data_IF_599562183907
#
_entry.id   IF_599562183907
#
_cell.length_a   1.000
_cell.length_b   1.000
_cell.length_c   1.000
_cell.angle_alpha   90.00
_cell.angle_beta   90.00
_cell.angle_gamma   90.00
#
_symmetry.space_group_name_H-M   'P 1'
#
loop_
_entity.id
_entity.type
_entity.pdbx_description
1 polymer ?
#
# COMPACT_ATOMS: atom_id res chain seq x y z
N UNK A 1 -3.26 19.88 6.91
CA UNK A 1 -2.98 18.21 5.86
C UNK A 1 -1.76 18.01 6.40
N UNK A 2 -2.39 17.47 7.38
CA UNK A 2 -1.49 16.02 8.26
C UNK A 2 -1.85 14.45 8.15
N UNK A 3 -3.10 14.31 7.58
CA UNK A 3 -3.73 12.93 7.35
C UNK A 3 -2.67 12.13 6.20
N UNK A 4 -1.78 13.01 5.72
CA UNK A 4 -1.34 11.93 4.42
C UNK A 4 0.24 11.52 4.86
N UNK A 5 0.60 12.57 5.83
CA UNK A 5 2.13 12.10 6.38
C UNK A 5 1.87 11.10 7.49
N UNK A 6 0.55 11.19 8.35
CA UNK A 6 0.27 10.30 9.43
C UNK A 6 -0.25 8.82 8.82
N UNK A 7 -0.85 8.88 7.80
CA UNK A 7 -1.47 7.64 6.85
C UNK A 7 0.23 6.67 6.25
N UNK A 8 0.91 7.64 5.97
CA UNK A 8 2.57 7.14 5.30
C UNK A 8 2.69 6.46 6.68
N UNK A 9 3.22 6.95 7.66
CA UNK A 9 3.04 6.43 8.90
C UNK A 9 2.61 4.98 9.69
N UNK A 10 1.38 5.02 9.25
CA UNK A 10 0.86 3.75 9.53
C UNK A 10 1.29 2.90 9.02
N UNK A 11 1.73 3.03 7.37
CA UNK A 11 1.71 2.15 6.30
C UNK A 11 3.41 1.63 6.37
N UNK A 12 3.84 2.90 7.33
CA UNK A 12 5.49 2.38 7.49
C UNK A 12 5.39 1.42 8.62
N UNK A 13 4.68 1.90 9.44
CA UNK A 13 4.44 0.75 10.31
C UNK A 13 4.33 -0.80 10.70
N UNK A 14 3.30 -0.87 9.36
CA UNK A 14 2.42 -2.07 8.91
C UNK A 14 3.86 -2.63 8.01
N UNK A 15 4.55 -1.79 7.63
CA UNK A 15 5.62 -2.75 7.04
C UNK A 15 6.79 -3.06 7.90
N UNK A 16 7.40 -2.20 8.58
CA UNK A 16 7.79 -2.27 9.76
C UNK A 16 7.88 -4.09 10.48
N UNK A 17 6.67 -4.02 10.90
CA UNK A 17 5.90 -5.16 11.85
C UNK A 17 5.60 -6.55 10.76
N UNK A 18 5.53 -5.95 9.68
CA UNK A 18 5.29 -7.77 8.03
C UNK A 18 6.96 -7.98 8.23
N UNK A 19 7.73 -6.95 8.41
CA UNK A 19 8.91 -7.18 8.16
C UNK A 19 9.43 -8.61 8.93
N UNK A 20 9.55 -7.59 10.66
CA UNK A 20 9.76 -8.43 11.60
C UNK A 20 9.02 -10.05 11.52
N UNK A 21 7.68 -10.21 11.13
CA UNK A 21 6.87 -11.44 11.11
C UNK A 21 7.79 -12.57 9.93
N UNK A 22 7.72 -11.91 9.06
CA UNK A 22 9.06 -12.55 7.81
C UNK A 22 9.90 -13.19 8.18
N UNK A 23 10.73 -12.04 8.98
CA UNK A 23 12.13 -12.42 9.43
C UNK A 23 12.49 -13.71 10.75
N UNK A 24 10.98 -13.62 11.30
CA UNK A 24 10.83 -14.70 12.23
C UNK A 24 10.31 -15.91 11.65
N UNK A 25 9.47 -16.07 10.05
CA UNK A 25 9.00 -17.00 9.66
C UNK A 25 9.67 -17.56 9.00
N UNK A 26 11.01 -17.22 8.65
CA UNK A 26 12.30 -17.81 7.80
C UNK A 26 12.80 -18.88 8.91
N UNK A 27 13.03 -18.87 9.76
CA UNK A 27 13.46 -19.91 11.09
C UNK A 27 12.50 -20.82 11.72
N UNK A 28 11.20 -20.70 11.36
CA UNK A 28 10.09 -21.35 11.66
C UNK A 28 9.33 -22.20 10.58
N UNK A 29 9.04 -23.88 10.68
CA UNK A 29 8.58 -24.58 9.63
C UNK A 29 7.48 -23.68 8.87
N UNK A 30 6.96 -24.03 7.69
CA UNK A 30 6.17 -23.90 6.93
C UNK A 30 5.09 -23.66 7.17
N UNK A 31 4.23 -22.61 7.31
CA UNK A 31 3.16 -22.94 7.39
C UNK A 31 2.98 -22.16 9.42
N UNK A 32 3.80 -21.71 9.51
CA UNK A 32 3.41 -21.57 10.78
C UNK A 32 2.94 -21.00 11.47
N UNK A 33 2.81 -19.61 10.39
CA UNK A 33 2.17 -18.10 10.54
C UNK A 33 0.83 -18.24 9.93
N UNK A 34 0.19 -19.28 9.08
CA UNK A 34 -0.35 -19.42 8.25
C UNK A 34 -0.62 -18.69 7.15
N UNK A 35 0.83 -18.78 6.79
CA UNK A 35 1.44 -17.99 5.82
C UNK A 35 1.13 -19.04 4.75
N UNK A 36 0.60 -18.71 3.33
CA UNK A 36 0.88 -19.79 2.19
C UNK A 36 1.34 -19.28 0.74
N UNK A 37 1.54 -18.08 0.86
CA UNK A 37 2.59 -17.60 -0.07
C UNK A 37 3.12 -16.49 0.35
N UNK A 38 4.70 -16.60 0.55
CA UNK A 38 5.42 -16.03 1.67
C UNK A 38 5.99 -14.95 0.11
N UNK A 39 5.76 -14.96 -1.01
CA UNK A 39 5.95 -13.80 -1.86
C UNK A 39 4.76 -12.89 -2.23
N UNK A 40 3.77 -13.04 -2.09
CA UNK A 40 2.89 -12.41 -1.48
C UNK A 40 2.89 -11.11 -0.72
N UNK A 41 3.05 -12.04 0.36
CA UNK A 41 3.24 -11.15 1.79
C UNK A 41 4.15 -10.08 2.22
N UNK A 42 5.79 -10.60 1.04
CA UNK A 42 6.89 -9.93 0.84
C UNK A 42 6.44 -8.79 0.27
N UNK A 43 5.47 -8.93 -1.13
CA UNK A 43 5.51 -7.96 -1.96
C UNK A 43 3.96 -6.63 -1.29
N UNK A 44 3.71 -7.27 -0.03
CA UNK A 44 2.48 -6.26 0.34
C UNK A 44 3.19 -5.42 1.49
N UNK A 45 4.78 -6.23 1.96
CA UNK A 45 5.61 -5.58 2.99
C UNK A 45 6.40 -4.28 2.37
N UNK A 46 7.09 -4.70 1.09
CA UNK A 46 7.53 -3.45 0.55
C UNK A 46 6.60 -2.62 -0.09
N UNK A 47 5.00 -2.93 -0.74
CA UNK A 47 4.12 -1.75 -0.94
C UNK A 47 4.33 -1.01 0.26
N UNK A 48 3.97 -1.41 1.30
CA UNK A 48 3.75 -0.75 2.84
C UNK A 48 4.72 0.45 2.78
N UNK A 49 6.02 -0.41 2.74
CA UNK A 49 7.26 0.43 3.03
C UNK A 49 7.30 1.72 1.86
N UNK A 50 7.51 1.29 0.55
CA UNK A 50 7.44 2.50 -0.27
C UNK A 50 6.28 3.03 -0.69
N UNK A 51 5.26 3.27 -0.52
CA UNK A 51 3.70 3.62 -0.27
C UNK A 51 3.81 4.87 0.68
N UNK A 52 4.69 4.05 1.88
CA UNK A 52 4.12 4.53 3.17
C UNK A 52 5.23 5.79 2.85
N UNK A 53 6.59 5.66 2.36
CA UNK A 53 7.52 6.36 2.44
C UNK A 53 7.09 7.57 1.21
N UNK A 54 6.79 6.91 0.44
CA UNK A 54 6.27 8.17 -0.63
C UNK A 54 5.23 9.45 0.03
N UNK A 55 4.01 9.02 0.61
CA UNK A 55 3.04 9.37 1.78
C UNK A 55 3.74 10.31 2.76
N UNK A 56 4.58 9.65 3.05
CA UNK A 56 5.47 11.05 4.35
C UNK A 56 6.27 11.80 3.39
N UNK A 57 6.85 11.42 2.22
CA UNK A 57 7.67 12.72 1.45
C UNK A 57 6.50 13.16 0.83
N UNK A 58 5.49 13.05 0.03
CA UNK A 58 5.04 14.28 -0.42
C UNK A 58 4.17 15.23 0.88
N UNK A 59 3.89 14.54 2.01
CA UNK A 59 3.34 15.31 3.01
C UNK A 59 4.44 16.55 3.31
N UNK A 60 5.60 16.07 3.86
CA UNK A 60 6.78 17.03 4.13
C UNK A 60 6.95 18.15 2.85
N UNK A 61 6.96 17.46 1.44
CA UNK A 61 7.03 18.68 0.34
C UNK A 61 5.83 19.46 0.08
N UNK A 62 4.76 18.99 1.57
CA UNK A 62 3.43 19.66 0.27
C UNK A 62 3.22 19.70 -0.47
N UNK A 63 3.00 18.96 -1.42
CA UNK A 63 2.47 18.48 -2.69
C UNK A 63 1.89 18.26 -3.24
N UNK A 64 0.56 17.72 -2.36
CA UNK A 64 -0.63 17.34 -1.89
C UNK A 64 -2.16 17.99 -1.36
N UNK A 65 -2.98 17.95 -2.32
CA UNK A 65 -4.10 18.64 -1.86
C UNK A 65 -4.69 17.73 -1.46
N UNK A 66 -6.52 18.62 -0.89
CA UNK A 66 -7.72 18.11 0.09
C UNK A 66 -8.31 17.27 -1.33
N UNK A 67 -7.91 17.00 -2.84
CA UNK A 67 -8.96 16.11 -2.96
C UNK A 67 -8.31 15.08 -3.39
N UNK A 68 -7.19 15.08 -3.87
CA UNK A 68 -6.20 13.93 -3.67
C UNK A 68 -5.77 13.04 -2.42
N UNK A 69 -5.63 13.41 -1.64
CA UNK A 69 -5.41 13.66 -0.48
C UNK A 69 -6.53 12.12 0.17
N UNK A 70 -7.84 11.89 0.25
CA UNK A 70 -8.79 11.30 0.93
C UNK A 70 -8.45 9.23 -0.46
N UNK A 71 -8.21 9.84 -1.76
CA UNK A 71 -8.26 9.26 -2.45
C UNK A 71 -6.97 8.54 -2.52
N UNK A 72 -5.43 8.59 -2.13
CA UNK A 72 -4.39 8.43 -2.32
C UNK A 72 -4.21 7.63 -0.77
N UNK A 73 -4.94 7.98 0.49
CA UNK A 73 -4.91 7.22 1.60
C UNK A 73 -5.62 6.02 1.29
N UNK A 74 -6.80 5.82 0.82
CA UNK A 74 -7.48 4.44 0.23
C UNK A 74 -6.84 3.85 -0.55
N UNK A 75 -6.13 4.31 -1.62
CA UNK A 75 -5.63 3.46 -2.27
C UNK A 75 -4.77 3.04 -2.14
N UNK A 76 -3.35 3.69 -1.21
CA UNK A 76 -1.95 3.10 -0.22
C UNK A 76 -2.53 2.02 0.45
N UNK A 77 -3.51 2.19 1.42
CA UNK A 77 -3.81 0.99 2.56
C UNK A 77 -4.28 0.06 1.38
N UNK A 78 -5.33 0.09 0.75
CA UNK A 78 -5.89 -0.68 0.15
C UNK A 78 -4.94 -2.17 -0.55
N UNK A 79 -4.17 -0.82 -1.53
CA UNK A 79 -3.05 -1.98 -1.88
C UNK A 79 -1.75 -2.77 -1.19
N UNK A 80 -1.23 -2.00 -0.60
CA UNK A 80 -0.43 -2.62 0.53
C UNK A 80 -1.31 -3.61 1.47
N UNK A 81 -2.46 -3.24 2.26
CA UNK A 81 -3.07 -4.20 3.01
C UNK A 81 -3.73 -5.66 2.53
N UNK A 82 -4.40 -5.65 1.35
CA UNK A 82 -4.69 -6.36 0.64
C UNK A 82 -3.53 -6.99 -0.15
N UNK A 83 -2.72 -6.87 -0.55
CA UNK A 83 -1.47 -7.95 -1.41
C UNK A 83 -0.52 -8.49 0.27
N UNK A 84 -0.65 -7.95 1.30
CA UNK A 84 -0.53 -8.77 2.41
C UNK A 84 -1.39 -9.91 2.82
N UNK A 85 -2.34 -9.49 2.55
CA UNK A 85 -3.63 -10.18 3.16
C UNK A 85 -3.41 -11.94 2.16
N UNK A 86 -3.22 -11.79 0.69
CA UNK A 86 -3.23 -12.53 -0.34
C UNK A 86 -1.72 -13.55 0.22
N UNK A 87 -1.07 -13.04 1.06
CA UNK A 87 -0.26 -14.13 1.74
C UNK A 87 -0.83 -15.18 2.85
N UNK A 88 -2.29 -15.29 2.93
CA UNK A 88 -2.83 -16.33 3.68
C UNK A 88 -4.15 -16.50 2.79
N UNK A 89 -4.93 -15.73 1.89
CA UNK A 89 -5.95 -15.77 1.01
C UNK A 89 -5.41 -15.92 -0.62
N UNK A 90 -4.55 -16.60 -0.95
CA UNK A 90 -3.72 -16.06 -2.47
C UNK A 90 -5.38 -16.27 -3.96
N UNK A 91 -6.30 -17.11 -3.16
CA UNK A 91 -7.01 -17.56 -4.02
C UNK A 91 -8.48 -16.59 -3.43
N UNK A 92 -8.25 -15.46 -3.27
CA UNK A 92 -9.59 -14.25 -3.15
C UNK A 92 -9.61 -13.33 -4.41
N UNK A 93 -8.55 -13.47 -5.17
CA UNK A 93 -8.27 -12.38 -5.96
C UNK A 93 -8.80 -13.40 -7.22
N UNK A 94 -8.42 -14.27 -7.72
CA UNK A 94 -9.04 -15.37 -8.58
C UNK A 94 -10.65 -15.89 -8.81
N UNK A 95 -11.28 -15.90 -7.66
CA UNK A 95 -12.33 -16.53 -6.99
C UNK A 95 -13.11 -15.20 -7.33
N UNK A 96 -13.20 -13.72 -6.88
CA UNK A 96 -13.67 -12.64 -6.78
C UNK A 96 -13.71 -11.65 -7.97
N UNK A 97 -14.75 -11.52 -9.23
CA UNK A 97 -14.48 -10.31 -10.10
C UNK A 97 -14.42 -9.33 -9.42
N UNK A 98 -15.33 -9.11 -8.53
CA UNK A 98 -15.83 -7.59 -7.81
C UNK A 98 -14.15 -6.99 -7.55
N UNK A 99 -12.90 -8.32 -6.30
CA UNK A 99 -11.70 -7.96 -5.66
C UNK A 99 -11.19 -7.35 -7.22
N UNK A 100 -10.75 -7.88 -8.49
CA UNK A 100 -10.23 -7.43 -9.60
C UNK A 100 -10.81 -5.78 -9.91
N UNK A 101 -11.93 -5.82 -9.89
CA UNK A 101 -12.20 -4.19 -10.10
C UNK A 101 -12.03 -3.56 -9.35
N UNK A 102 -12.25 -3.51 -8.32
CA UNK A 102 -11.47 -3.04 -6.96
C UNK A 102 -9.90 -3.00 -7.07
N UNK A 103 -9.35 -3.77 -7.50
CA UNK A 103 -7.93 -3.94 -7.16
C UNK A 103 -7.27 -3.05 -8.36
N UNK A 104 -7.78 -2.92 -9.80
CA UNK A 104 -7.72 -2.11 -11.01
C UNK A 104 -7.85 -0.69 -10.53
N UNK A 105 -9.20 -0.40 -9.74
CA UNK A 105 -9.66 0.78 -9.67
C UNK A 105 -9.09 1.50 -8.99
N UNK A 106 -8.72 1.17 -7.76
CA UNK A 106 -7.66 1.34 -6.35
C UNK A 106 -6.28 1.75 -7.01
N UNK A 107 -5.59 0.93 -7.77
CA UNK A 107 -4.15 0.74 -8.38
C UNK A 107 -4.45 2.02 -9.57
N UNK A 108 -5.57 2.29 -10.49
CA UNK A 108 -5.51 2.78 -11.41
C UNK A 108 -6.11 4.68 -10.86
N UNK A 109 -6.72 4.84 -9.37
CA UNK A 109 -6.92 6.22 -8.87
C UNK A 109 -5.30 6.32 -8.35
N UNK A 110 -4.90 5.47 -7.98
CA UNK A 110 -3.57 5.93 -7.21
C UNK A 110 -2.48 6.49 -8.30
N UNK A 111 -2.41 5.86 -9.50
CA UNK A 111 -1.33 6.62 -11.00
C UNK A 111 -2.59 7.64 -11.28
N UNK A 112 -3.17 7.88 -11.01
CA UNK A 112 -4.07 9.17 -11.56
C UNK A 112 -3.92 10.35 -10.82
N UNK A 113 -3.65 9.86 -9.23
CA UNK A 113 -3.56 11.12 -8.42
C UNK A 113 -1.99 12.00 -8.16
N UNK A 114 -1.30 10.54 -8.66
CA UNK A 114 0.25 10.94 -8.88
C UNK A 114 0.79 11.95 -10.05
N UNK A 115 0.09 11.49 -11.45
CA UNK A 115 -0.13 11.93 -12.49
C UNK A 115 -0.47 13.30 -12.06
N UNK A 116 -1.84 13.82 -11.62
CA UNK A 116 -2.19 15.27 -11.23
C UNK A 116 -1.94 15.98 -10.56
N UNK A 117 -1.47 15.33 -9.46
CA UNK A 117 -0.18 16.04 -8.48
C UNK A 117 1.09 17.10 -8.99
N UNK A 118 1.68 15.62 -10.11
CA UNK A 118 3.30 16.03 -11.01
C UNK A 118 2.48 17.03 -12.01
N UNK A 119 1.47 17.03 -12.43
CA UNK A 119 1.15 18.16 -13.39
C UNK A 119 0.25 19.39 -13.08
N UNK A 120 -0.10 19.69 -12.23
CA UNK A 120 0.07 20.57 -10.92
C UNK A 120 0.79 21.50 -10.37
N UNK A 121 1.67 20.75 -9.94
CA UNK A 121 3.24 21.00 -9.41
C UNK A 121 3.94 21.57 -10.65
N UNK A 122 4.00 20.79 -11.89
CA UNK A 122 4.92 21.31 -13.12
C UNK A 122 4.34 22.90 -13.44
N UNK A 123 2.92 22.87 -13.41
CA UNK A 123 2.21 24.17 -13.78
C UNK A 123 1.57 25.12 -12.76
N UNK A 124 2.59 24.79 -11.67
CA UNK A 124 2.82 25.96 -10.50
C UNK A 124 0.98 26.71 -9.90
N UNK A 125 0.15 25.77 -10.06
CA UNK A 125 -1.09 25.83 -9.23
C UNK A 125 -1.32 24.98 -8.10
#
# INVERSE_FOLDING_TARGET
MEAIGKAGLILLSLGGLSGILMYISLEKPKGWAGIKEFARLRQGHVDALVIGGILVAADSAKIVDAYTTPILIAASFYTAVSTMALGWVPKLVEKHVAIKAVDFTSLSAFALCWVWLTVRNLAGW
#
